data_IF_921481744973
#
_entry.id   IF_921481744973
#
_cell.length_a   1.000
_cell.length_b   1.000
_cell.length_c   1.000
_cell.angle_alpha   90.00
_cell.angle_beta   90.00
_cell.angle_gamma   90.00
#
_symmetry.space_group_name_H-M   'P 1'
#
loop_
_entity.id
_entity.type
_entity.pdbx_description
1 polymer ?
#
# COMPACT_ATOMS: atom_id res chain seq x y z
N UNK A 1 -11.44 22.38 -2.58
CA UNK A 1 -10.06 21.05 -2.51
C UNK A 1 -9.82 20.89 -1.46
N UNK A 2 -9.45 22.01 -0.38
CA UNK A 2 -9.47 22.14 0.99
C UNK A 2 -10.42 20.97 1.72
N UNK A 3 -11.89 20.95 1.64
CA UNK A 3 -12.80 20.22 2.26
C UNK A 3 -13.22 18.89 1.75
N UNK A 4 -12.53 18.88 0.72
CA UNK A 4 -12.63 17.20 -0.06
C UNK A 4 -11.34 16.49 0.79
N UNK A 5 -10.02 16.98 1.21
CA UNK A 5 -8.79 16.25 1.51
C UNK A 5 -9.36 16.17 2.90
N UNK A 6 -10.13 17.53 3.86
CA UNK A 6 -10.43 17.16 4.97
C UNK A 6 -11.28 16.03 5.50
N UNK A 7 -12.14 15.37 4.47
CA UNK A 7 -13.28 14.79 4.56
C UNK A 7 -12.42 12.83 3.91
N UNK A 8 -11.47 12.78 3.17
CA UNK A 8 -11.25 11.79 2.16
C UNK A 8 -9.84 11.57 2.95
N UNK A 9 -8.94 12.18 3.86
CA UNK A 9 -7.29 12.02 3.77
C UNK A 9 -7.68 11.20 5.69
N UNK A 10 -8.30 11.12 6.42
CA UNK A 10 -8.74 9.60 7.32
C UNK A 10 -8.76 8.56 6.88
N UNK A 11 -9.42 8.20 5.79
CA UNK A 11 -9.62 6.54 5.24
C UNK A 11 -8.64 6.73 4.01
N UNK A 12 -8.19 7.63 3.71
CA UNK A 12 -6.85 7.52 3.07
C UNK A 12 -5.24 6.64 3.69
N UNK A 13 -5.36 6.95 4.62
CA UNK A 13 -4.57 6.67 5.94
C UNK A 13 -4.60 5.38 6.64
N UNK A 14 -6.26 5.42 6.74
CA UNK A 14 -6.48 3.80 7.26
C UNK A 14 -6.41 2.99 6.27
N UNK A 15 -6.53 3.30 4.93
CA UNK A 15 -6.40 2.22 3.29
C UNK A 15 -4.91 2.13 3.91
N UNK A 16 -3.65 3.11 3.68
CA UNK A 16 -2.45 3.17 3.72
C UNK A 16 -2.37 2.08 4.95
N UNK A 17 -2.69 1.94 6.25
CA UNK A 17 -2.58 1.44 7.46
C UNK A 17 -2.55 -0.14 7.07
N UNK A 18 -3.73 -0.45 6.81
CA UNK A 18 -4.49 -1.62 5.98
C UNK A 18 -3.37 -2.35 5.04
N UNK A 19 -2.90 -1.64 3.94
CA UNK A 19 -2.18 -1.79 2.23
C UNK A 19 -0.59 -2.39 3.78
N UNK A 20 -0.21 -2.22 4.59
CA UNK A 20 0.70 -2.83 4.85
C UNK A 20 0.56 -4.30 5.82
N UNK A 21 -0.31 -4.41 5.93
CA UNK A 21 -0.52 -6.34 6.41
C UNK A 21 -0.16 -7.06 5.20
N UNK A 22 0.25 -6.17 3.77
CA UNK A 22 0.30 -7.41 2.66
C UNK A 22 2.21 -7.39 2.63
N UNK A 23 2.66 -6.73 3.25
CA UNK A 23 4.20 -6.57 3.39
C UNK A 23 5.33 -7.82 3.46
N UNK A 24 5.65 -7.99 2.81
CA UNK A 24 6.47 -9.62 2.50
C UNK A 24 5.82 -10.95 1.87
N UNK A 25 4.65 -10.18 1.55
CA UNK A 25 3.92 -11.50 1.06
C UNK A 25 3.16 -10.59 -0.55
N UNK A 26 3.43 -10.06 -1.13
CA UNK A 26 2.91 -9.29 -2.29
C UNK A 26 3.81 -9.40 -3.35
N UNK A 27 4.59 -9.43 -2.86
CA UNK A 27 6.29 -8.39 -4.14
C UNK A 27 5.97 -9.82 -4.70
N UNK A 28 6.90 -9.52 -6.21
CA UNK A 28 6.74 -7.75 -6.75
C UNK A 28 5.49 -6.70 -6.77
N UNK A 29 4.40 -6.74 -6.24
CA UNK A 29 3.32 -6.48 -6.46
C UNK A 29 3.37 -5.53 -5.54
N UNK A 30 2.59 -4.09 -5.60
CA UNK A 30 2.71 -3.38 -4.59
C UNK A 30 1.57 -3.52 -3.50
N UNK A 31 1.74 -2.89 -2.09
CA UNK A 31 1.08 -3.05 -1.08
C UNK A 31 -0.07 -2.18 -1.76
N UNK A 32 -1.18 -2.51 -1.35
CA UNK A 32 -2.70 -1.57 -1.54
C UNK A 32 -3.33 -1.88 -0.85
N UNK A 33 -4.16 -0.70 -0.20
CA UNK A 33 -5.22 -1.12 0.74
C UNK A 33 -6.54 -0.31 0.07
N UNK A 34 -7.54 -0.41 0.04
CA UNK A 34 -8.97 0.34 -0.29
C UNK A 34 -10.01 -0.05 1.09
N UNK A 35 -10.90 0.91 1.38
CA UNK A 35 -11.59 0.83 2.17
C UNK A 35 -12.76 1.49 1.20
N UNK A 36 -13.98 0.91 1.19
CA UNK A 36 -15.44 1.24 0.98
C UNK A 36 -15.99 2.02 1.92
N UNK A 37 -16.30 3.19 1.57
CA UNK A 37 -17.43 4.31 2.80
C UNK A 37 -18.71 4.83 1.80
N UNK A 38 -19.24 4.69 2.90
CA UNK A 38 -20.88 5.53 2.36
C UNK A 38 -20.99 6.39 2.37
N UNK A 39 -22.15 6.99 1.77
CA UNK A 39 -22.52 8.78 1.13
C UNK A 39 -22.73 9.30 2.59
N UNK A 40 -23.26 8.84 3.71
CA UNK A 40 -23.29 9.55 4.91
C UNK A 40 -21.97 9.07 5.85
N UNK A 41 -20.79 8.63 5.59
CA UNK A 41 -19.02 8.85 5.70
C UNK A 41 -18.78 7.42 6.70
N UNK A 42 -20.04 6.76 6.84
CA UNK A 42 -19.72 5.62 7.29
C UNK A 42 -18.35 4.58 6.88
N UNK A 43 -17.64 3.87 7.28
CA UNK A 43 -17.20 2.49 6.88
C UNK A 43 -18.14 1.81 6.92
N UNK A 44 -18.19 0.47 4.83
CA UNK A 44 -18.66 0.01 4.97
C UNK A 44 -17.84 -1.61 4.65
N UNK A 45 -16.79 -1.27 4.20
CA UNK A 45 -15.55 -2.69 4.61
C UNK A 45 -14.46 -1.88 4.32
N UNK A 46 -12.98 -2.87 4.37
CA UNK A 46 -11.77 -2.80 3.90
C UNK A 46 -11.19 -4.19 3.47
N UNK A 47 -10.61 -3.50 2.78
CA UNK A 47 -9.44 -4.67 2.02
C UNK A 47 -8.23 -4.26 1.49
N UNK A 48 -7.40 -5.13 1.05
CA UNK A 48 -5.60 -4.86 1.02
C UNK A 48 -5.40 -6.75 0.10
N UNK A 49 -4.40 -6.48 -0.72
CA UNK A 49 -3.66 -6.88 -1.43
C UNK A 49 -3.11 -8.05 -0.35
N UNK A 50 -3.34 -9.52 -0.66
CA UNK A 50 -3.08 -10.08 0.63
C UNK A 50 -1.67 -10.65 0.49
N UNK A 51 -1.42 -11.60 -0.85
CA UNK A 51 -0.65 -12.40 -1.50
C UNK A 51 -0.53 -12.03 -3.03
N UNK A 52 0.57 -11.99 -3.52
CA UNK A 52 1.18 -12.36 -4.75
C UNK A 52 0.14 -13.54 -5.47
N UNK A 53 -0.52 -12.81 -6.62
CA UNK A 53 -1.14 -13.55 -7.30
C UNK A 53 -3.12 -13.50 -7.15
N UNK A 54 -3.10 -13.50 -5.61
CA UNK A 54 -4.27 -13.38 -5.34
C UNK A 54 -5.18 -11.97 -5.42
N UNK A 55 -6.86 -11.74 -5.08
CA UNK A 55 -7.50 -10.59 -5.37
C UNK A 55 -6.65 -9.38 -5.06
N UNK A 56 -7.08 -8.16 -5.76
CA UNK A 56 -6.52 -6.85 -5.15
C UNK A 56 -7.12 -6.20 -3.85
N UNK A 57 -6.84 -5.27 -3.70
CA UNK A 57 -7.36 -4.39 -2.84
C UNK A 57 -8.78 -4.38 -2.45
N UNK A 58 -9.10 -3.88 -3.31
CA UNK A 58 -10.35 -3.05 -4.49
C UNK A 58 -11.41 -3.97 -4.11
N UNK A 59 -11.60 -5.38 -5.03
CA UNK A 59 -11.87 -6.68 -4.71
C UNK A 59 -12.13 -7.09 -4.23
N UNK A 60 -10.77 -7.46 -3.15
CA UNK A 60 -11.44 -7.71 -1.21
C UNK A 60 -12.29 -6.68 -0.43
N UNK A 61 -12.31 -5.43 -0.90
CA UNK A 61 -13.17 -4.34 -0.15
C UNK A 61 -14.43 -4.90 -0.64
N UNK A 62 -14.63 -4.80 -2.05
CA UNK A 62 -15.83 -5.23 -2.96
C UNK A 62 -16.90 -6.31 -2.15
N UNK A 63 -16.27 -7.40 -2.13
CA UNK A 63 -16.71 -8.68 -2.08
C UNK A 63 -17.80 -8.52 -0.70
N UNK A 64 -16.39 -7.87 0.40
CA UNK A 64 -16.53 -7.66 1.73
C UNK A 64 -18.24 -6.55 2.01
N UNK A 65 -18.28 -5.49 0.78
CA UNK A 65 -19.57 -4.83 0.72
C UNK A 65 -20.49 -4.67 0.02
N UNK A 66 -20.17 -5.94 -0.47
CA UNK A 66 -21.40 -6.59 -1.03
C UNK A 66 -22.37 -5.61 -1.60
N UNK A 67 -23.70 -5.56 -1.88
CA UNK A 67 -24.65 -4.71 -2.43
C UNK A 67 -24.08 -3.50 -1.79
N UNK A 68 -24.12 -2.92 -0.98
CA UNK A 68 -23.84 -1.67 -0.47
C UNK A 68 -22.87 -0.92 -0.75
N UNK A 69 -21.86 -1.34 -1.93
CA UNK A 69 -20.94 -0.83 -2.55
C UNK A 69 -21.31 0.32 -3.38
N UNK A 70 -22.44 0.56 -3.69
CA UNK A 70 -23.64 0.89 -4.83
C UNK A 70 -23.81 1.88 -4.37
N UNK A 71 -23.51 3.40 -5.13
CA UNK A 71 -23.38 4.60 -4.54
C UNK A 71 -22.55 4.97 -3.40
N UNK A 72 -21.44 4.28 -3.07
CA UNK A 72 -20.31 4.50 -2.19
C UNK A 72 -19.28 5.33 -2.58
N UNK A 73 -17.67 5.53 -1.90
CA UNK A 73 -16.89 5.88 -2.43
C UNK A 73 -15.56 4.86 -2.25
N UNK A 74 -15.29 4.71 -3.25
CA UNK A 74 -14.00 3.70 -2.76
C UNK A 74 -12.42 4.54 -2.73
N UNK A 75 -12.05 4.07 -1.35
CA UNK A 75 -10.65 5.13 -0.83
C UNK A 75 -9.53 4.25 -1.17
N UNK A 76 -8.54 4.44 -2.21
CA UNK A 76 -7.42 3.32 -2.06
C UNK A 76 -6.46 4.36 -2.59
N UNK A 77 -5.32 3.12 -2.04
CA UNK A 77 -3.77 3.71 -1.64
C UNK A 77 -3.14 3.95 -3.25
N UNK A 78 -3.67 3.52 -4.26
CA UNK A 78 -2.76 3.49 -5.82
C UNK A 78 -4.12 3.47 -6.76
N UNK A 79 -3.48 4.43 -8.20
CA UNK A 79 -4.52 4.14 -9.11
C UNK A 79 -5.27 2.77 -9.10
N UNK A 80 -6.52 2.38 -9.42
CA UNK A 80 -7.29 0.92 -9.70
C UNK A 80 -6.49 0.76 -11.10
N UNK A 81 -5.99 -0.64 -10.65
CA UNK A 81 -5.54 -1.06 -12.70
C UNK A 81 -6.49 -1.48 -13.64
N UNK A 82 -6.02 -0.91 -14.71
CA UNK A 82 -7.05 -1.14 -16.26
C UNK A 82 -6.23 -2.04 -17.35
N UNK A 83 -5.73 -3.19 -16.32
CA UNK A 83 -5.45 -4.38 -17.54
C UNK A 83 -5.70 -5.42 -16.98
N UNK A 84 -6.39 -6.64 -17.91
CA UNK A 84 -6.13 -8.00 -17.56
C UNK A 84 -5.14 -8.45 -17.31
N UNK A 85 -4.74 -8.99 -15.92
CA UNK A 85 -4.02 -10.30 -15.36
C UNK A 85 -4.43 -10.93 -15.35
N UNK A 86 -3.97 -11.34 -14.17
CA UNK A 86 -4.23 -12.80 -13.56
C UNK A 86 -5.95 -12.79 -13.13
N UNK A 87 -6.31 -11.43 -12.63
CA UNK A 87 -7.92 -11.14 -12.21
C UNK A 87 -8.12 -9.49 -13.65
N UNK A 88 -9.02 -9.93 -13.54
CA UNK A 88 -9.78 -8.78 -14.48
C UNK A 88 -9.27 -6.98 -13.46
N UNK A 89 -9.56 -6.26 -14.58
CA UNK A 89 -9.56 -4.64 -13.85
C UNK A 89 -10.08 -4.32 -13.17
N UNK A 90 -9.71 -3.78 -12.13
CA UNK A 90 -10.27 -2.89 -10.86
C UNK A 90 -11.17 -2.01 -11.34
N UNK A 91 -10.89 -1.28 -12.13
CA UNK A 91 -11.79 -0.63 -12.61
C UNK A 91 -13.20 -0.91 -13.07
N UNK A 92 -13.08 -2.09 -14.06
CA UNK A 92 -14.21 -2.87 -14.43
C UNK A 92 -14.74 -3.35 -12.74
N UNK A 93 -14.27 -3.94 -11.92
CA UNK A 93 -15.08 -4.04 -10.63
C UNK A 93 -15.49 -3.12 -9.85
N UNK A 94 -14.84 -1.76 -9.64
CA UNK A 94 -15.44 -0.81 -9.11
C UNK A 94 -16.75 -0.11 -10.15
N UNK A 95 -16.48 -0.02 -11.42
CA UNK A 95 -17.91 0.01 -12.24
C UNK A 95 -18.88 -0.67 -11.57
N UNK A 96 -18.71 -1.80 -12.23
CA UNK A 96 -20.01 -3.14 -11.79
C UNK A 96 -20.74 -2.84 -10.34
N UNK A 97 -19.82 -2.91 -9.37
CA UNK A 97 -20.46 -2.65 -8.18
C UNK A 97 -21.18 -1.18 -7.74
N UNK A 98 -20.97 -0.32 -9.11
CA UNK A 98 -21.98 0.85 -8.88
C UNK A 98 -21.51 2.21 -7.47
N UNK A 99 -20.08 2.00 -8.20
CA UNK A 99 -19.43 3.25 -6.56
C UNK A 99 -19.82 4.34 -7.61
N UNK A 100 -19.97 5.34 -6.72
CA UNK A 100 -20.16 6.98 -7.37
C UNK A 100 -18.82 7.36 -7.25
N UNK A 101 -18.22 6.83 -6.51
CA UNK A 101 -16.79 8.11 -6.01
C UNK A 101 -15.15 6.94 -6.19
N UNK A 102 -14.34 7.25 -6.81
CA UNK A 102 -12.92 6.74 -6.33
C UNK A 102 -12.18 7.52 -6.26
N UNK A 103 -11.51 7.86 -4.88
CA UNK A 103 -10.28 8.84 -4.31
C UNK A 103 -9.22 7.81 -4.73
N UNK A 104 -7.85 8.53 -4.96
CA UNK A 104 -6.75 7.52 -4.95
C UNK A 104 -5.64 8.53 -4.38
N UNK A 105 -4.36 8.08 -4.80
CA UNK A 105 -3.69 8.70 -3.60
C UNK A 105 -2.34 8.57 -4.20
N UNK A 106 -1.93 7.68 -5.40
CA UNK A 106 -0.56 7.36 -5.90
C UNK A 106 -1.13 7.11 -7.59
N UNK A 107 -0.55 7.86 -8.17
CA UNK A 107 -0.84 7.61 -9.57
C UNK A 107 -0.04 5.81 -10.15
N UNK A 108 0.29 4.63 -10.81
CA UNK A 108 0.39 3.76 -10.89
C UNK A 108 1.77 4.37 -12.63
N UNK A 109 2.74 4.07 -12.40
CA UNK A 109 3.69 4.68 -13.35
C UNK A 109 3.58 2.95 -14.19
N UNK A 110 3.32 1.99 -14.09
CA UNK A 110 3.29 0.88 -15.01
C UNK A 110 2.00 0.69 -15.90
N UNK A 111 3.14 1.16 -17.53
CA UNK A 111 2.35 1.50 -18.59
C UNK A 111 1.41 0.59 -18.96
N UNK A 112 1.41 -0.56 -18.33
CA UNK A 112 0.30 -1.68 -19.01
C UNK A 112 -1.36 -1.89 -18.06
N UNK A 113 -0.67 -1.01 -16.49
CA UNK A 113 -1.20 -1.20 -15.34
C UNK A 113 -2.52 0.57 -15.14
N UNK A 114 -1.93 1.25 -15.39
CA UNK A 114 -2.13 2.74 -15.31
C UNK A 114 -3.62 3.00 -16.35
N UNK A 115 -4.13 4.46 -16.04
CA UNK A 115 -5.56 4.81 -16.63
C UNK A 115 -6.69 3.89 -16.69
N UNK A 116 -6.67 3.53 -15.22
CA UNK A 116 -8.00 3.18 -14.62
C UNK A 116 -8.40 4.56 -13.63
N UNK A 117 -7.82 5.40 -13.72
CA UNK A 117 -8.69 6.55 -13.43
C UNK A 117 -9.10 7.72 -14.72
N UNK A 118 -8.65 7.23 -15.46
CA UNK A 118 -9.72 8.07 -16.80
C UNK A 118 -10.74 6.90 -17.21
N UNK A 119 -10.60 5.69 -17.34
CA UNK A 119 -11.64 4.44 -17.45
C UNK A 119 -12.75 4.92 -17.13
N UNK A 120 -12.60 5.24 -14.88
CA UNK A 120 -13.72 5.14 -14.22
C UNK A 120 -14.46 6.51 -14.62
N UNK A 121 -13.31 7.95 -14.55
CA UNK A 121 -13.95 9.48 -15.23
C UNK A 121 -14.79 8.93 -16.41
N UNK A 122 -14.45 7.92 -17.80
CA UNK A 122 -14.85 8.04 -18.92
C UNK A 122 -16.60 7.14 -18.67
N UNK A 123 -16.66 6.52 -17.82
CA UNK A 123 -17.76 5.72 -17.24
C UNK A 123 -18.60 6.51 -16.35
N UNK A 124 -18.85 8.03 -15.99
CA UNK A 124 -19.29 8.49 -15.37
C UNK A 124 -18.60 8.46 -13.90
N UNK A 125 -18.10 7.98 -12.97
CA UNK A 125 -17.31 7.58 -11.77
C UNK A 125 -16.75 9.30 -11.22
N UNK A 126 -16.70 9.94 -10.59
CA UNK A 126 -16.06 11.22 -9.86
C UNK A 126 -14.94 10.32 -9.54
N UNK A 127 -13.70 10.97 -9.92
CA UNK A 127 -12.36 10.62 -9.63
C UNK A 127 -11.20 11.72 -9.00
N UNK A 128 -11.30 11.21 -7.65
CA UNK A 128 -10.60 12.47 -6.94
C UNK A 128 -8.66 11.90 -6.77
N UNK A 129 -8.03 12.58 -7.51
CA UNK A 129 -6.68 12.22 -6.76
C UNK A 129 -6.18 12.90 -5.53
N UNK A 130 -5.67 12.12 -4.60
CA UNK A 130 -5.55 13.13 -3.27
C UNK A 130 -4.40 12.16 -2.89
N UNK A 131 -3.09 12.81 -3.15
CA UNK A 131 -1.46 12.47 -2.26
C UNK A 131 -2.15 12.41 -0.50
N UNK A 132 -1.25 11.75 -0.29
CA UNK A 132 -1.05 10.79 0.78
C UNK A 132 0.27 10.35 1.50
N UNK A 133 0.67 10.92 1.91
CA UNK A 133 2.19 10.65 3.05
C UNK A 133 2.35 9.13 2.98
N UNK A 134 1.31 8.89 4.16
CA UNK A 134 0.72 7.52 4.54
C UNK A 134 0.74 6.27 3.44
N UNK A 135 0.01 6.81 2.18
CA UNK A 135 0.13 5.71 1.02
C UNK A 135 1.45 5.92 0.48
N UNK A 136 1.92 7.21 -0.15
CA UNK A 136 3.31 6.62 -0.75
C UNK A 136 4.58 6.06 0.09
N UNK A 137 4.62 6.51 1.04
CA UNK A 137 5.20 5.33 2.30
C UNK A 137 4.93 4.26 1.87
N UNK A 138 3.65 3.62 1.62
CA UNK A 138 3.48 2.05 1.74
C UNK A 138 3.97 1.71 0.13
N UNK A 139 3.63 2.73 -0.53
CA UNK A 139 3.37 2.14 -2.33
C UNK A 139 4.87 2.25 -2.23
N UNK A 140 6.12 2.89 -2.02
CA UNK A 140 7.21 3.73 -2.49
C UNK A 140 8.27 2.82 -3.13
N UNK A 141 8.57 1.23 -2.47
CA UNK A 141 9.18 0.60 -2.63
C UNK A 141 8.87 -0.07 -4.00
N UNK A 142 7.55 -0.31 -4.49
CA UNK A 142 7.19 -0.69 -5.58
C UNK A 142 6.83 0.53 -6.70
N UNK A 143 7.09 1.61 -6.18
CA UNK A 143 7.09 2.93 -7.57
C UNK A 143 8.52 3.25 -7.31
N UNK A 144 9.41 3.30 -6.77
CA UNK A 144 11.04 2.98 -6.67
C UNK A 144 11.19 1.85 -7.90
N UNK A 145 11.45 1.20 -7.73
CA UNK A 145 11.37 -0.33 -8.73
C UNK A 145 10.89 -0.39 -9.51
N UNK A 146 9.82 0.25 -10.23
CA UNK A 146 8.66 0.48 -12.14
C UNK A 146 9.88 1.68 -12.22
N UNK A 147 10.08 2.74 -11.23
CA UNK A 147 10.31 3.71 -11.85
C UNK A 147 12.13 3.71 -12.67
N UNK A 148 12.69 3.25 -11.65
CA UNK A 148 14.05 3.49 -11.46
C UNK A 148 15.09 1.92 -12.43
N UNK A 149 14.08 0.32 -11.60
CA UNK A 149 14.70 -0.49 -11.97
C UNK A 149 15.27 -0.98 -11.00
N UNK A 150 15.86 -0.50 -10.34
CA UNK A 150 16.82 -0.44 -9.03
C UNK A 150 15.76 -1.36 -7.94
N UNK A 151 16.14 -2.05 -7.05
CA UNK A 151 15.64 -2.28 -5.78
C UNK A 151 15.46 -1.41 -4.65
N UNK A 152 14.56 -1.98 -3.72
CA UNK A 152 14.48 -0.79 -2.50
C UNK A 152 15.68 -1.30 -1.17
N UNK A 153 16.15 -0.47 -0.97
CA UNK A 153 17.11 -0.59 -0.03
C UNK A 153 16.79 -0.26 1.47
N UNK A 154 17.20 -1.25 1.99
CA UNK A 154 16.69 -0.36 3.74
C UNK A 154 17.75 -1.14 4.43
N UNK A 155 18.66 0.01 4.96
CA UNK A 155 19.64 -0.10 5.78
C UNK A 155 19.31 -0.11 7.26
N UNK A 156 19.73 -1.21 7.67
CA UNK A 156 19.56 -1.27 9.49
C UNK A 156 20.84 -1.73 10.27
N UNK A 157 20.86 -0.69 11.25
CA UNK A 157 22.47 -0.83 12.00
C UNK A 157 22.14 -0.81 13.45
N UNK A 158 22.79 -0.91 14.36
CA UNK A 158 23.15 -1.66 16.11
C UNK A 158 23.69 -0.06 16.76
N UNK A 159 23.49 0.61 17.33
CA UNK A 159 24.67 1.53 17.83
C UNK A 159 23.92 2.04 19.47
N UNK A 160 25.15 2.25 20.27
CA UNK A 160 24.81 3.23 21.40
C UNK A 160 24.84 4.51 20.84
N UNK A 161 23.99 5.59 21.98
CA UNK A 161 23.97 6.96 21.63
C UNK A 161 24.60 7.72 21.10
N UNK A 162 26.33 7.57 21.80
CA UNK A 162 27.16 8.03 21.59
C UNK A 162 27.93 7.44 19.79
N UNK A 163 26.67 6.79 19.06
CA UNK A 163 27.41 6.09 17.94
C UNK A 163 28.52 5.17 17.77
N UNK A 164 28.31 4.27 18.83
CA UNK A 164 29.18 3.16 18.68
C UNK A 164 28.31 2.06 18.72
N UNK A 165 29.06 0.65 17.70
CA UNK A 165 28.50 -0.54 17.49
C UNK A 165 29.11 -1.95 18.29
N UNK A 166 30.44 -1.64 19.28
CA UNK A 166 30.78 -2.23 19.87
C UNK A 166 31.77 -1.71 20.91
N UNK A 167 32.01 -2.31 21.86
CA UNK A 167 32.80 -1.55 23.10
C UNK A 167 34.28 -2.18 22.20
N UNK A 168 35.34 -1.41 22.83
CA UNK A 168 36.75 -1.77 22.57
C UNK A 168 37.24 -2.97 22.44
N UNK A 169 36.88 -3.66 23.18
CA UNK A 169 37.20 -5.06 23.60
C UNK A 169 36.73 -6.38 22.17
N UNK A 170 35.58 -5.96 21.18
CA UNK A 170 34.80 -6.08 20.38
C UNK A 170 33.56 -6.60 21.07
N UNK A 171 32.97 -6.18 22.28
CA UNK A 171 31.99 -6.72 22.59
C UNK A 171 30.49 -5.84 22.30
N UNK A 172 29.53 -6.24 21.84
CA UNK A 172 28.03 -5.77 20.81
C UNK A 172 27.01 -6.60 21.34
N UNK A 173 27.60 -7.66 22.17
CA UNK A 173 25.93 -8.15 22.42
C UNK A 173 25.40 -7.60 23.89
N UNK A 174 24.30 -6.91 23.97
CA UNK A 174 23.39 -6.28 23.33
C UNK A 174 23.18 -4.93 23.46
N UNK A 175 23.43 -4.31 22.09
CA UNK A 175 23.01 -2.65 22.48
C UNK A 175 21.52 -2.61 22.26
N UNK A 176 20.82 -3.15 21.64
CA UNK A 176 19.32 -3.21 21.30
C UNK A 176 18.93 -4.48 22.70
N UNK A 177 17.24 -3.91 23.29
CA UNK A 177 16.00 -4.87 23.88
C UNK A 177 16.06 -5.41 22.71
N UNK A 178 15.04 -6.46 23.23
CA UNK A 178 15.01 -8.29 22.99
C UNK A 178 13.33 -7.54 21.85
N UNK A 179 12.81 -6.59 22.54
CA UNK A 179 11.68 -5.80 21.49
C UNK A 179 12.46 -5.61 20.02
N UNK A 180 13.30 -4.71 20.52
CA UNK A 180 14.10 -3.91 18.63
C UNK A 180 14.69 -5.07 18.25
N UNK A 181 14.81 -6.31 18.93
CA UNK A 181 15.81 -7.73 18.08
C UNK A 181 14.54 -8.03 17.51
N UNK A 182 13.41 -8.41 18.19
CA UNK A 182 12.59 -9.34 17.57
C UNK A 182 11.38 -8.59 15.94
N UNK A 183 11.53 -6.93 16.49
CA UNK A 183 11.12 -6.41 15.20
C UNK A 183 11.92 -6.19 13.93
N UNK A 184 13.51 -6.40 14.26
CA UNK A 184 14.17 -6.76 13.38
C UNK A 184 14.04 -8.02 12.96
N UNK A 185 13.68 -8.94 13.42
CA UNK A 185 13.62 -10.43 12.85
C UNK A 185 12.67 -10.33 12.04
N UNK A 186 11.36 -9.58 12.24
CA UNK A 186 10.77 -9.57 11.26
C UNK A 186 10.76 -8.95 9.55
N UNK A 187 11.19 -8.04 9.83
CA UNK A 187 11.53 -7.17 9.02
C UNK A 187 12.71 -7.61 8.11
N UNK A 188 13.20 -8.74 8.19
CA UNK A 188 14.45 -9.70 7.87
C UNK A 188 13.56 -10.93 6.86
N UNK A 189 12.62 -11.13 7.80
CA UNK A 189 11.48 -12.54 6.77
C UNK A 189 10.64 -11.62 6.09
N UNK A 190 10.46 -9.87 6.10
CA UNK A 190 9.81 -9.58 4.69
C UNK A 190 10.78 -9.02 3.28
N UNK A 191 11.91 -9.57 3.30
CA UNK A 191 13.09 -8.99 2.23
C UNK A 191 12.99 -9.82 0.98
N UNK A 192 13.38 -9.60 0.32
CA UNK A 192 13.56 -10.23 -0.88
C UNK A 192 15.51 -11.21 -0.17
N UNK A 193 16.10 -10.58 -0.09
CA UNK A 193 17.46 -10.58 0.30
C UNK A 193 17.59 -9.72 1.21
N UNK A 194 18.98 -10.39 2.21
CA UNK A 194 19.60 -9.56 3.47
C UNK A 194 21.55 -9.79 3.26
N UNK A 195 21.59 -8.56 2.96
CA UNK A 195 22.99 -8.04 2.68
C UNK A 195 23.87 -7.60 4.01
N UNK A 196 24.87 -8.57 4.16
CA UNK A 196 25.71 -7.86 5.34
C UNK A 196 27.00 -8.43 5.43
N UNK A 197 28.19 -8.13 5.99
CA UNK A 197 29.34 -8.14 5.92
C UNK A 197 30.15 -9.80 6.31
N UNK A 198 31.62 -9.92 5.90
CA UNK A 198 31.96 -11.02 5.87
C UNK A 198 32.30 -11.53 7.16
N UNK A 199 32.29 -10.60 8.35
CA UNK A 199 32.67 -10.89 9.66
C UNK A 199 31.65 -10.91 10.43
N UNK A 200 29.96 -10.39 9.88
CA UNK A 200 28.66 -10.70 11.32
C UNK A 200 28.49 -11.93 11.19
#
# INVERSE_FOLDING_TARGET
MADAAARWLPWMERAARIAGRGHGLVEPNPMVGCVIVAPDGTEIAEGYHRRLGGPHAEVEALRRAGARARGATAVVTLEPCNHHGRTGPCSAALREAGVARVVYACADPHPQAAGGAAALAAAGIEVLHLPCAAAERVTAPFLHRVRTGLPWVTVKWAQTLDGRIATRTGASQWISGERSRAMVHRERGRVDAILTGIGT
#
